data_IF_239538483705
#
_entry.id   IF_239538483705
#
_cell.length_a   1.000
_cell.length_b   1.000
_cell.length_c   1.000
_cell.angle_alpha   90.00
_cell.angle_beta   90.00
_cell.angle_gamma   90.00
#
_symmetry.space_group_name_H-M   'P 1'
#
loop_
_entity.id
_entity.type
_entity.pdbx_description
1 polymer ?
#
# COMPACT_ATOMS: atom_id res chain seq x y z
N UNK A 1 -41.27 -10.91 17.99
CA UNK A 1 -40.94 -11.23 16.65
C UNK A 1 -40.20 -10.04 16.46
N UNK A 2 -38.57 -10.55 16.06
CA UNK A 2 -37.58 -9.40 16.39
C UNK A 2 -37.18 -9.50 14.54
N UNK A 3 -37.54 -7.99 14.28
CA UNK A 3 -36.97 -7.53 12.94
C UNK A 3 -35.49 -7.66 12.53
N UNK A 4 -34.41 -7.90 13.45
CA UNK A 4 -32.98 -7.68 13.76
C UNK A 4 -32.38 -8.65 12.78
N UNK A 5 -32.41 -9.98 12.33
CA UNK A 5 -31.86 -10.81 11.59
C UNK A 5 -32.03 -10.40 10.20
N UNK A 6 -32.83 -9.66 9.57
CA UNK A 6 -32.67 -9.33 8.14
C UNK A 6 -31.49 -8.06 7.87
N UNK A 7 -31.82 -7.45 8.79
CA UNK A 7 -30.90 -6.24 8.22
C UNK A 7 -29.19 -6.63 8.16
N UNK A 8 -28.87 -7.40 8.48
CA UNK A 8 -27.18 -7.94 8.72
C UNK A 8 -27.10 -8.37 7.78
N UNK A 9 -27.76 -9.58 6.64
CA UNK A 9 -27.63 -10.15 5.60
C UNK A 9 -27.56 -9.24 4.51
N UNK A 10 -28.88 -8.40 4.60
CA UNK A 10 -28.92 -7.04 3.32
C UNK A 10 -27.65 -6.30 3.80
N UNK A 11 -27.08 -6.03 4.64
CA UNK A 11 -26.20 -5.44 4.81
C UNK A 11 -24.68 -5.95 4.04
N UNK A 12 -24.66 -7.03 4.02
CA UNK A 12 -23.66 -7.71 3.97
C UNK A 12 -23.75 -8.20 2.17
N UNK A 13 -24.57 -8.58 1.76
CA UNK A 13 -24.92 -8.38 0.10
C UNK A 13 -24.40 -6.78 0.13
N UNK A 14 -25.42 -6.14 0.51
CA UNK A 14 -24.56 -4.39 -0.17
C UNK A 14 -23.24 -4.13 -0.48
N UNK A 15 -22.47 -4.67 0.77
CA UNK A 15 -21.07 -4.37 0.99
C UNK A 15 -20.46 -5.21 -0.25
N UNK A 16 -21.03 -6.49 -0.60
CA UNK A 16 -20.29 -7.75 -1.90
C UNK A 16 -20.27 -6.95 -3.02
N UNK A 17 -21.15 -5.53 -3.38
CA UNK A 17 -21.46 -5.66 -4.41
C UNK A 17 -21.01 -3.39 -5.10
N UNK A 18 -20.38 -3.20 -3.73
CA UNK A 18 -20.25 -1.89 -4.20
C UNK A 18 -18.59 -1.75 -4.40
N UNK A 19 -17.62 -1.18 -5.23
CA UNK A 19 -16.76 -0.48 -5.37
C UNK A 19 -16.18 0.36 -4.44
N UNK A 20 -15.20 -0.11 -3.81
CA UNK A 20 -14.38 0.17 -2.71
C UNK A 20 -13.27 1.64 -3.04
N UNK A 21 -13.41 2.66 -3.21
CA UNK A 21 -12.15 3.85 -2.90
C UNK A 21 -10.98 3.03 -2.33
N UNK A 22 -10.25 2.80 -2.76
CA UNK A 22 -8.91 2.40 -2.24
C UNK A 22 -8.08 3.55 -2.19
N UNK A 23 -7.13 3.44 -1.29
CA UNK A 23 -5.71 4.51 -1.12
C UNK A 23 -4.58 3.60 -0.53
N UNK A 24 -3.81 3.53 -1.58
CA UNK A 24 -2.49 2.72 -1.37
C UNK A 24 -1.13 3.08 -1.29
N UNK A 25 -0.59 3.12 0.14
CA UNK A 25 0.79 3.41 0.42
C UNK A 25 1.74 2.77 0.28
N UNK A 26 2.88 3.11 -0.12
CA UNK A 26 4.14 1.84 -0.04
C UNK A 26 5.26 2.91 0.92
N UNK A 27 5.39 2.37 1.99
CA UNK A 27 6.44 2.38 2.39
C UNK A 27 7.41 2.12 2.81
N UNK A 28 8.61 2.59 2.76
CA UNK A 28 9.93 2.41 2.93
C UNK A 28 10.57 3.09 3.69
N UNK A 29 11.91 2.12 4.19
CA UNK A 29 12.69 3.05 5.22
C UNK A 29 13.76 1.36 6.11
N UNK A 30 14.85 2.04 6.61
CA UNK A 30 15.50 1.17 7.43
C UNK A 30 14.73 0.62 9.21
N UNK A 31 15.16 -0.76 9.39
CA UNK A 31 14.75 -1.58 10.59
C UNK A 31 14.95 -0.75 11.47
N UNK A 32 13.60 -0.63 12.06
CA UNK A 32 13.30 0.10 13.54
C UNK A 32 13.18 1.46 13.77
N UNK A 33 12.74 1.87 12.29
CA UNK A 33 12.21 3.34 12.23
C UNK A 33 10.84 3.68 12.29
N UNK A 34 9.86 2.81 12.97
CA UNK A 34 8.92 3.05 13.80
C UNK A 34 8.03 2.73 12.57
N UNK A 35 8.00 2.27 11.71
CA UNK A 35 6.86 2.29 10.13
C UNK A 35 5.46 1.46 10.66
N UNK A 36 5.41 0.55 10.88
CA UNK A 36 4.05 0.04 11.67
C UNK A 36 3.32 0.44 12.43
N UNK A 37 4.44 0.68 13.37
CA UNK A 37 3.92 1.42 14.88
C UNK A 37 3.34 3.17 13.98
N UNK A 38 3.68 3.63 13.25
CA UNK A 38 3.61 4.74 12.55
C UNK A 38 2.14 4.57 11.96
N UNK A 39 1.91 3.83 11.46
CA UNK A 39 0.70 3.31 10.97
C UNK A 39 -0.76 3.18 11.80
N UNK A 40 -0.62 2.01 12.87
CA UNK A 40 -1.50 1.36 13.61
C UNK A 40 -1.49 2.41 14.48
N UNK A 41 -0.79 3.29 15.11
CA UNK A 41 -0.99 4.42 15.81
C UNK A 41 -1.85 5.43 15.05
N UNK A 42 -1.84 5.73 13.99
CA UNK A 42 -2.65 6.77 12.87
C UNK A 42 -3.87 6.53 13.14
N UNK A 43 -4.10 5.27 13.01
CA UNK A 43 -5.73 4.59 11.74
C UNK A 43 -5.87 3.76 12.71
N UNK A 44 -5.77 3.62 13.90
CA UNK A 44 -6.44 2.86 15.36
C UNK A 44 -6.11 1.53 15.56
N UNK A 45 -5.74 0.68 16.53
CA UNK A 45 -4.97 -0.54 16.87
C UNK A 45 -6.28 -1.21 15.83
N UNK A 46 -7.59 -1.41 16.43
CA UNK A 46 -8.27 -2.07 16.15
C UNK A 46 -9.09 -1.94 14.63
N UNK A 47 -8.84 -0.62 14.13
CA UNK A 47 -8.77 -0.62 12.60
C UNK A 47 -7.69 -1.32 11.51
N UNK A 48 -6.57 -1.93 11.83
CA UNK A 48 -6.20 -2.33 11.17
C UNK A 48 -5.70 -3.73 10.80
N UNK A 49 -5.41 -4.38 9.65
CA UNK A 49 -5.08 -5.65 9.94
C UNK A 49 -3.86 -6.08 9.45
N UNK A 50 -3.15 -6.48 9.95
CA UNK A 50 -1.51 -6.71 9.62
C UNK A 50 -1.49 -8.48 8.97
N UNK A 51 -1.13 -8.37 8.10
CA UNK A 51 -0.35 -9.82 7.27
C UNK A 51 1.03 -9.71 7.70
N UNK A 52 0.96 -11.09 8.44
CA UNK A 52 2.11 -11.18 8.75
C UNK A 52 2.84 -12.76 8.19
N UNK A 53 1.89 -13.54 8.08
CA UNK A 53 2.20 -14.63 7.61
C UNK A 53 1.46 -14.51 5.93
N UNK A 54 2.54 -14.96 4.79
CA UNK A 54 2.13 -14.73 3.79
C UNK A 54 1.46 -16.09 2.74
N UNK A 55 1.51 -17.12 3.88
CA UNK A 55 1.09 -18.36 3.18
C UNK A 55 -0.45 -18.73 3.47
N UNK A 56 -0.78 -17.90 4.20
CA UNK A 56 -2.44 -17.51 4.76
C UNK A 56 -2.83 -16.00 5.56
N UNK A 57 -2.48 -15.43 4.68
CA UNK A 57 -2.58 -13.52 4.66
C UNK A 57 -4.11 -13.23 5.71
N UNK A 58 -5.43 -14.16 5.10
CA UNK A 58 -6.04 -13.45 5.48
C UNK A 58 -7.00 -14.46 6.70
N UNK A 59 -6.59 -14.96 7.25
CA UNK A 59 -7.17 -16.30 7.96
C UNK A 59 -7.67 -15.31 9.21
N UNK A 60 -6.88 -14.50 10.07
CA UNK A 60 -7.14 -13.42 10.96
C UNK A 60 -7.98 -12.11 10.23
N UNK A 61 -8.65 -11.90 9.65
CA UNK A 61 -8.68 -10.61 8.58
C UNK A 61 -10.23 -10.83 9.13
N UNK A 62 -10.41 -9.70 9.91
CA UNK A 62 -12.17 -9.74 10.40
C UNK A 62 -13.35 -8.43 9.95
N UNK A 63 -12.67 -7.76 8.59
CA UNK A 63 -13.67 -6.96 8.24
C UNK A 63 -12.76 -5.54 8.58
N UNK A 64 -11.43 -5.51 8.98
CA UNK A 64 -10.93 -4.19 9.52
C UNK A 64 -10.91 -3.26 7.97
N UNK A 65 -10.48 -2.07 8.41
CA UNK A 65 -10.80 -0.74 7.11
C UNK A 65 -9.45 -0.77 6.68
N UNK A 66 -8.73 -1.05 7.52
CA UNK A 66 -7.18 -0.99 6.94
C UNK A 66 -6.10 -2.30 6.91
N UNK A 67 -5.38 -2.46 5.69
CA UNK A 67 -4.63 -3.12 5.44
C UNK A 67 -2.94 -3.03 5.52
N UNK A 68 -2.56 -4.19 6.43
CA UNK A 68 -1.34 -3.88 6.42
C UNK A 68 -0.52 -5.03 5.93
N UNK A 69 0.43 -5.06 4.83
CA UNK A 69 1.51 -5.99 4.23
C UNK A 69 2.60 -5.90 4.92
N UNK A 70 2.82 -6.07 6.08
CA UNK A 70 4.12 -6.08 7.19
C UNK A 70 5.31 -6.38 6.56
N UNK A 71 6.59 -6.07 6.43
CA UNK A 71 7.64 -6.74 5.78
C UNK A 71 7.70 -7.70 4.74
N UNK A 72 7.43 -6.84 3.77
CA UNK A 72 6.75 -7.20 2.77
C UNK A 72 7.82 -7.26 1.31
N UNK A 73 8.40 -8.50 0.71
CA UNK A 73 9.57 -8.55 -0.15
C UNK A 73 8.88 -9.44 -0.88
N UNK A 74 7.90 -8.80 -2.08
CA UNK A 74 7.35 -9.67 -3.34
C UNK A 74 7.35 -10.89 -2.56
N UNK A 75 6.53 -10.67 -1.41
CA UNK A 75 5.99 -12.49 -0.63
C UNK A 75 4.38 -12.61 -1.21
N UNK A 76 3.83 -11.92 -2.19
CA UNK A 76 2.50 -12.60 -2.73
C UNK A 76 3.06 -12.25 -4.08
N UNK A 77 2.26 -13.50 -5.31
CA UNK A 77 2.65 -13.13 -6.58
C UNK A 77 1.63 -11.99 -6.90
N UNK A 78 2.06 -11.07 -7.95
CA UNK A 78 2.20 -9.78 -8.72
C UNK A 78 0.63 -9.76 -8.76
N UNK A 79 0.52 -10.37 -9.86
CA UNK A 79 -1.27 -9.94 -9.90
C UNK A 79 -2.40 -10.31 -8.79
N UNK A 80 -1.96 -11.30 -7.86
CA UNK A 80 -2.54 -11.27 -6.22
C UNK A 80 -2.75 -10.04 -5.57
N UNK A 81 -1.53 -9.38 -5.59
CA UNK A 81 -1.53 -8.19 -5.19
C UNK A 81 -2.36 -7.16 -6.17
N UNK A 82 -2.02 -7.16 -7.36
CA UNK A 82 -3.22 -6.46 -8.16
C UNK A 82 -4.73 -6.43 -7.57
N UNK A 83 -4.67 -7.87 -7.52
CA UNK A 83 -6.25 -7.87 -6.69
C UNK A 83 -7.18 -6.97 -5.49
N UNK A 84 -5.54 -8.04 -4.53
CA UNK A 84 -5.79 -6.87 -3.26
C UNK A 84 -6.30 -5.54 -3.07
N UNK A 85 -5.15 -4.48 -3.87
CA UNK A 85 -4.81 -3.10 -3.96
C UNK A 85 -6.42 -2.95 -4.89
N UNK A 86 -7.11 -3.44 -5.35
CA UNK A 86 -8.39 -2.79 -6.32
C UNK A 86 -9.52 -3.01 -5.47
N UNK A 87 -10.49 -1.66 -6.06
CA UNK A 87 -11.63 -1.52 -5.10
C UNK A 87 -12.79 -2.51 -5.35
N UNK A 88 -12.38 -3.32 -6.53
CA UNK A 88 -13.22 -4.32 -6.71
C UNK A 88 -14.07 -5.29 -5.62
N UNK A 89 -15.30 -5.61 -6.07
CA UNK A 89 -15.65 -6.44 -5.13
C UNK A 89 -14.54 -7.79 -5.02
N UNK A 90 -14.59 -8.45 -3.49
CA UNK A 90 -13.01 -9.32 -3.89
C UNK A 90 -13.82 -10.16 -2.15
N UNK A 91 -13.18 -11.45 -2.15
CA UNK A 91 -13.40 -12.46 -1.43
C UNK A 91 -11.88 -12.84 -1.36
N UNK A 92 -11.77 -12.92 0.22
CA UNK A 92 -10.26 -12.86 0.46
C UNK A 92 -9.90 -14.80 0.93
N UNK A 93 -9.24 -15.31 0.31
CA UNK A 93 -8.83 -16.71 0.26
C UNK A 93 -8.64 -16.87 1.93
N UNK A 94 -9.16 -17.72 2.37
CA UNK A 94 -9.00 -18.48 3.46
C UNK A 94 -9.13 -19.29 3.79
N UNK A 95 -8.45 -20.21 4.86
CA UNK A 95 -8.72 -21.94 5.26
C UNK A 95 -10.18 -22.18 5.33
N UNK A 96 -10.73 -21.55 6.05
CA UNK A 96 -12.02 -22.41 6.79
C UNK A 96 -13.17 -21.96 5.64
N UNK A 97 -13.43 -20.59 5.78
CA UNK A 97 -14.50 -19.73 4.95
C UNK A 97 -13.43 -18.55 4.23
N UNK A 98 -13.89 -17.97 3.03
CA UNK A 98 -13.45 -16.92 2.50
C UNK A 98 -14.32 -15.74 3.02
N UNK A 99 -13.29 -14.82 3.17
CA UNK A 99 -13.98 -13.67 4.01
C UNK A 99 -13.87 -12.58 3.11
N UNK A 100 -15.03 -11.27 3.31
CA UNK A 100 -15.19 -10.23 2.55
C UNK A 100 -14.18 -8.87 2.53
N UNK A 101 -13.34 -8.85 1.43
CA UNK A 101 -12.78 -7.29 1.26
C UNK A 101 -13.49 -6.38 1.91
N UNK A 102 -13.06 -5.63 3.01
CA UNK A 102 -13.89 -4.60 3.42
C UNK A 102 -12.86 -3.33 3.44
N UNK A 103 -11.43 -3.51 3.80
CA UNK A 103 -10.20 -2.53 3.44
C UNK A 103 -10.68 -1.63 2.78
N UNK A 104 -10.43 0.13 2.67
CA UNK A 104 -10.13 1.06 2.27
C UNK A 104 -8.99 1.58 1.95
N UNK A 105 -8.38 1.19 2.70
CA UNK A 105 -6.98 1.48 2.50
C UNK A 105 -5.59 0.59 3.12
N UNK A 106 -4.77 0.68 2.08
CA UNK A 106 -3.76 -0.62 2.14
C UNK A 106 -2.26 0.16 2.18
N UNK A 107 -1.18 -0.37 3.11
CA UNK A 107 0.01 0.08 3.24
C UNK A 107 0.47 -1.36 3.19
N UNK A 108 1.61 -1.11 2.29
CA UNK A 108 2.75 -2.18 1.81
C UNK A 108 3.53 -1.82 2.73
N UNK A 109 3.93 -2.02 3.71
CA UNK A 109 5.59 -1.77 4.46
C UNK A 109 6.98 -2.79 3.93
N UNK A 110 7.96 -1.87 3.77
CA UNK A 110 8.82 -2.89 3.80
C UNK A 110 10.48 -2.03 3.88
N UNK A 111 11.07 -3.09 3.73
CA UNK A 111 12.45 -2.27 3.65
C UNK A 111 13.57 -1.74 2.62
N UNK A 112 12.83 -3.12 1.70
CA UNK A 112 13.15 -2.58 0.21
C UNK A 112 12.75 -1.31 -0.13
N UNK A 113 13.44 -0.50 -0.92
CA UNK A 113 12.83 0.67 -1.96
C UNK A 113 11.82 -0.22 -3.19
N UNK A 114 10.99 0.52 -3.76
CA UNK A 114 9.84 -0.20 -4.31
C UNK A 114 10.60 -0.63 -5.82
N UNK A 115 11.25 -0.09 -6.35
CA UNK A 115 11.84 -0.54 -7.43
C UNK A 115 12.77 -1.85 -7.16
N UNK A 116 12.91 -2.51 -5.77
CA UNK A 116 13.50 -3.68 -5.76
C UNK A 116 12.18 -5.00 -5.30
N UNK A 117 11.52 -4.15 -5.41
CA UNK A 117 9.92 -5.05 -5.55
C UNK A 117 9.77 -6.31 -6.80
N UNK A 118 9.30 -7.16 -6.57
CA UNK A 118 8.77 -7.58 -7.99
C UNK A 118 9.99 -7.69 -8.89
N UNK A 119 11.68 -7.75 -9.02
CA UNK A 119 12.49 -7.51 -10.10
C UNK A 119 12.35 -8.35 -11.18
N UNK A 120 11.75 -9.98 -10.99
CA UNK A 120 11.82 -10.88 -12.49
C UNK A 120 10.17 -10.08 -13.23
N UNK A 121 9.47 -10.24 -12.08
CA UNK A 121 7.98 -9.55 -13.10
C UNK A 121 8.95 -8.36 -13.63
N UNK A 122 8.61 -7.32 -13.27
CA UNK A 122 9.77 -6.13 -14.20
C UNK A 122 9.50 -6.43 -15.45
N UNK A 123 10.77 -7.45 -15.48
CA UNK A 123 11.38 -7.42 -16.82
C UNK A 123 10.16 -8.39 -17.38
N UNK A 124 10.15 -9.27 -17.09
CA UNK A 124 8.72 -10.31 -17.64
C UNK A 124 7.52 -10.27 -17.89
N UNK A 125 6.55 -8.95 -17.53
CA UNK A 125 5.34 -8.65 -17.01
C UNK A 125 5.60 -7.15 -16.38
N UNK A 126 6.12 -6.24 -17.43
CA UNK A 126 6.44 -4.65 -17.17
C UNK A 126 4.78 -4.06 -17.59
N UNK A 127 3.76 -4.55 -18.05
CA UNK A 127 2.40 -4.23 -17.81
C UNK A 127 1.99 -4.49 -16.56
N UNK A 128 1.77 -5.39 -15.85
CA UNK A 128 1.20 -5.75 -14.40
C UNK A 128 2.59 -5.41 -13.45
N UNK A 129 3.84 -4.70 -13.55
CA UNK A 129 4.29 -4.14 -12.64
C UNK A 129 3.07 -2.32 -13.11
N UNK A 130 3.65 -2.41 -14.16
CA UNK A 130 2.81 -0.52 -14.49
C UNK A 130 1.44 -0.50 -13.79
N UNK A 131 0.43 -1.78 -13.84
CA UNK A 131 -0.50 -1.82 -13.16
C UNK A 131 -0.35 -1.69 -11.45
N UNK A 132 0.34 -2.46 -11.07
CA UNK A 132 1.19 -2.30 -9.91
C UNK A 132 1.61 -0.80 -9.01
N UNK A 133 1.96 -0.38 -9.70
CA UNK A 133 2.55 1.54 -9.85
C UNK A 133 1.34 2.38 -9.99
N UNK A 134 0.47 1.93 -10.80
CA UNK A 134 -0.66 3.13 -10.77
C UNK A 134 -1.98 3.04 -9.72
N UNK A 135 -1.71 1.67 -8.76
CA UNK A 135 -2.59 1.76 -7.71
C UNK A 135 -1.75 2.17 -6.24
N UNK A 136 -0.61 2.27 -6.57
CA UNK A 136 0.01 3.12 -5.37
C UNK A 136 -0.44 4.85 -5.13
N UNK A 137 -0.84 5.14 -4.36
CA UNK A 137 -0.57 6.64 -4.76
C UNK A 137 0.18 7.36 -3.57
N UNK A 138 0.55 7.01 -2.86
CA UNK A 138 1.99 7.81 -1.80
C UNK A 138 2.85 6.16 -2.07
N UNK A 139 4.12 7.41 -2.54
CA UNK A 139 5.14 6.19 -1.66
C UNK A 139 6.09 7.17 -0.28
N UNK A 140 5.64 6.66 0.69
CA UNK A 140 6.27 7.08 2.54
C UNK A 140 7.81 6.53 2.58
N UNK A 141 8.90 7.81 2.54
CA UNK A 141 9.95 6.91 2.75
C UNK A 141 10.53 7.54 4.24
N UNK A 142 10.91 6.55 5.14
CA UNK A 142 11.51 7.21 6.17
C UNK A 142 12.86 7.16 6.02
N UNK A 143 13.39 8.03 7.37
CA UNK A 143 14.97 7.85 7.32
C UNK A 143 15.27 7.36 8.98
N UNK A 144 16.41 7.25 9.48
CA UNK A 144 17.22 6.79 10.44
C UNK A 144 16.09 7.39 11.71
N UNK A 145 15.86 8.75 11.93
CA UNK A 145 15.78 9.39 12.66
C UNK A 145 13.92 9.45 13.05
N UNK A 146 13.55 8.67 12.21
CA UNK A 146 12.13 8.42 12.50
C UNK A 146 11.12 9.38 11.79
N UNK A 147 11.81 10.48 11.08
CA UNK A 147 10.99 10.86 10.29
C UNK A 147 10.84 10.22 8.80
N UNK A 148 9.59 11.20 8.28
CA UNK A 148 9.30 10.94 7.23
C UNK A 148 9.02 11.69 5.79
N UNK A 149 9.10 11.23 4.51
CA UNK A 149 8.93 11.82 3.29
C UNK A 149 7.40 11.30 2.33
N UNK A 150 6.59 12.25 2.10
CA UNK A 150 5.90 11.60 1.07
C UNK A 150 6.16 12.00 -0.44
N UNK A 151 5.79 10.66 -1.00
CA UNK A 151 6.19 11.41 -2.52
C UNK A 151 5.12 10.54 -3.46
N UNK A 152 4.76 10.95 -4.46
CA UNK A 152 3.82 10.64 -5.44
C UNK A 152 4.63 9.48 -6.01
N UNK A 153 4.30 8.26 -6.67
CA UNK A 153 5.19 7.43 -7.57
C UNK A 153 6.04 8.40 -8.51
N UNK A 154 5.53 9.09 -9.30
CA UNK A 154 6.44 9.82 -10.24
C UNK A 154 7.54 10.11 -9.92
N UNK A 155 7.49 11.51 -8.82
CA UNK A 155 8.52 12.18 -7.87
C UNK A 155 8.84 10.74 -7.47
N UNK A 156 8.83 9.88 -6.99
CA UNK A 156 9.92 9.18 -5.85
C UNK A 156 10.87 8.68 -7.40
N UNK A 157 10.43 7.95 -8.75
CA UNK A 157 11.19 7.54 -9.78
C UNK A 157 12.13 8.59 -10.37
N UNK A 158 11.34 10.23 -10.36
CA UNK A 158 11.99 11.22 -11.06
C UNK A 158 12.18 12.03 -9.73
N UNK A 159 13.11 12.10 -8.81
CA UNK A 159 13.42 13.32 -7.73
C UNK A 159 13.61 14.70 -8.81
N UNK A 160 13.25 15.60 -8.65
CA UNK A 160 13.24 16.40 -9.12
C UNK A 160 15.05 17.23 -8.69
N UNK A 161 15.93 17.01 -9.62
CA UNK A 161 17.03 17.70 -8.93
C UNK A 161 16.86 18.76 -9.78
N UNK A 162 16.01 19.72 -8.44
CA UNK A 162 16.53 21.21 -8.28
C UNK A 162 17.69 22.02 -8.62
N UNK A 163 17.84 22.92 -9.77
CA UNK A 163 19.65 22.55 -10.57
C UNK A 163 19.96 23.52 -9.69
N UNK A 164 20.72 23.12 -8.55
CA UNK A 164 21.28 24.26 -7.63
C UNK A 164 21.79 25.47 -8.79
N UNK A 165 21.11 27.06 -8.45
CA UNK A 165 21.70 27.79 -9.18
C UNK A 165 23.22 28.05 -8.53
N UNK A 166 24.04 27.76 -9.09
CA UNK A 166 25.48 27.58 -9.14
C UNK A 166 25.81 29.05 -10.34
N UNK A 167 25.94 30.14 -9.36
CA UNK A 167 26.55 30.90 -10.51
C UNK A 167 26.54 31.39 -11.51
N UNK A 168 25.64 32.26 -11.93
CA UNK A 168 25.89 32.62 -13.00
C UNK A 168 27.17 33.77 -12.70
N UNK A 169 28.15 33.39 -12.81
CA UNK A 169 29.59 34.70 -13.15
C UNK A 169 29.46 35.78 -14.05
N UNK A 170 28.64 36.40 -13.79
CA UNK A 170 28.59 37.72 -14.15
C UNK A 170 30.24 38.07 -14.86
N UNK A 171 30.23 37.44 -16.15
CA UNK A 171 31.79 38.04 -16.94
C UNK A 171 31.28 39.47 -17.07
N UNK A 172 32.57 40.40 -16.50
CA UNK A 172 32.56 41.38 -17.02
C UNK A 172 32.91 41.90 -18.44
N UNK A 173 31.32 42.70 -18.72
CA UNK A 173 31.74 42.77 -20.31
C UNK A 173 32.54 44.16 -19.88
N UNK A 174 33.63 44.33 -20.44
CA UNK A 174 34.69 45.89 -21.17
C UNK A 174 34.04 46.30 -22.36
N UNK A 175 33.07 47.49 -21.81
CA UNK A 175 32.57 48.23 -23.10
C UNK A 175 31.72 47.36 -23.90
#
# INVERSE_FOLDING_TARGET
>A
RSPLLASSAASDVYKRQVFRQMTVTYIFGPTGTGKTRSVKEGCGYSNCYAVSDYHHPFDGYRGQKVMLFDEFHSSLPLNSMLQYLDGYPLELPCRYANKQACYTEAYIISNLPLEKQYVSEQHEKPEAWDALLRRINCVRVFDLDGSHKDYTVHEYFHPCTTPTFEQIEIDDCPF
#
